data_IF_450124707031
#
_entry.id   IF_450124707031
#
_cell.length_a   1.000
_cell.length_b   1.000
_cell.length_c   1.000
_cell.angle_alpha   90.00
_cell.angle_beta   90.00
_cell.angle_gamma   90.00
#
_symmetry.space_group_name_H-M   'P 1'
#
loop_
_entity.id
_entity.type
_entity.pdbx_description
1 polymer ?
#
# COMPACT_ATOMS: atom_id res chain seq x y z
N UNK A 1 34.05 49.07 -25.60
CA UNK A 1 34.06 48.10 -24.58
C UNK A 1 32.71 47.64 -24.35
N UNK A 2 33.26 46.30 -25.17
CA UNK A 2 31.75 45.06 -25.51
C UNK A 2 32.28 43.98 -25.41
N UNK A 3 32.82 43.13 -24.47
CA UNK A 3 32.90 42.00 -24.28
C UNK A 3 33.12 41.40 -22.97
N UNK A 4 31.69 41.51 -22.29
CA UNK A 4 32.04 40.85 -20.82
C UNK A 4 30.61 40.59 -20.18
N UNK A 5 29.09 40.42 -21.06
CA UNK A 5 28.48 39.64 -21.00
C UNK A 5 27.97 38.11 -21.39
N UNK A 6 28.30 37.91 -22.69
CA UNK A 6 28.61 36.56 -22.86
C UNK A 6 29.15 35.42 -22.25
N UNK A 7 29.59 35.50 -21.16
CA UNK A 7 30.22 34.44 -20.51
C UNK A 7 29.51 33.89 -19.01
N UNK A 8 28.46 34.61 -18.77
CA UNK A 8 27.39 34.24 -17.63
C UNK A 8 26.44 33.24 -18.27
N UNK A 9 26.54 33.44 -19.72
CA UNK A 9 25.30 32.52 -19.37
C UNK A 9 25.64 30.92 -19.95
N UNK A 10 26.59 30.89 -20.07
CA UNK A 10 27.44 29.30 -20.09
C UNK A 10 27.44 28.66 -18.93
N UNK A 11 27.67 29.25 -17.77
CA UNK A 11 27.71 28.61 -16.41
C UNK A 11 26.81 28.19 -16.15
N UNK A 12 25.57 29.20 -16.10
CA UNK A 12 24.29 28.42 -15.55
C UNK A 12 23.61 27.30 -16.33
N UNK A 13 23.93 26.95 -17.77
CA UNK A 13 23.66 25.48 -18.21
C UNK A 13 24.22 24.54 -17.81
N UNK A 14 25.24 24.53 -17.21
CA UNK A 14 26.35 23.01 -16.48
C UNK A 14 25.97 22.98 -15.62
N UNK A 15 25.37 24.08 -14.28
CA UNK A 15 25.34 23.61 -13.42
C UNK A 15 23.89 22.82 -13.17
N UNK A 16 22.86 23.07 -13.96
CA UNK A 16 21.74 22.07 -14.30
C UNK A 16 21.47 20.93 -14.88
N UNK A 17 22.85 20.35 -15.55
CA UNK A 17 23.40 19.20 -16.02
C UNK A 17 23.88 18.53 -14.92
N UNK A 18 24.62 18.92 -13.57
CA UNK A 18 25.35 18.32 -12.70
C UNK A 18 24.53 17.65 -11.76
N UNK A 19 22.92 17.42 -11.83
CA UNK A 19 21.69 17.02 -11.19
C UNK A 19 21.33 15.71 -11.98
N UNK A 20 21.44 15.47 -13.13
CA UNK A 20 21.43 14.03 -13.15
C UNK A 20 22.48 12.55 -12.91
N UNK A 21 23.19 13.02 -12.08
CA UNK A 21 24.31 12.00 -11.06
C UNK A 21 23.18 11.33 -10.02
N UNK A 22 22.17 10.80 -10.16
CA UNK A 22 22.28 9.88 -9.62
C UNK A 22 22.43 8.73 -9.37
N UNK A 23 23.32 8.50 -8.09
CA UNK A 23 24.11 7.50 -7.77
C UNK A 23 23.14 5.97 -7.07
N UNK A 24 22.19 6.29 -7.29
CA UNK A 24 21.03 5.53 -7.23
C UNK A 24 21.32 4.11 -8.26
N UNK A 25 21.99 2.74 -7.71
CA UNK A 25 21.85 1.65 -8.31
C UNK A 25 20.29 1.54 -9.36
N UNK A 26 20.56 2.12 -10.10
CA UNK A 26 19.51 1.29 -11.38
C UNK A 26 19.38 -0.08 -11.23
N UNK A 27 18.29 -0.25 -10.72
CA UNK A 27 17.98 -2.10 -10.34
C UNK A 27 17.03 -2.16 -12.11
N UNK A 28 17.44 -2.90 -12.64
CA UNK A 28 17.39 -3.24 -14.10
C UNK A 28 16.55 -4.79 -14.00
N UNK A 29 15.19 -4.86 -14.24
CA UNK A 29 14.26 -5.76 -13.85
C UNK A 29 14.22 -5.96 -15.90
N UNK A 30 14.23 -7.63 -16.19
CA UNK A 30 13.95 -8.37 -17.14
C UNK A 30 12.80 -8.85 -17.46
N UNK A 31 11.89 -8.93 -16.65
CA UNK A 31 10.42 -9.16 -17.06
C UNK A 31 9.92 -7.92 -15.11
N UNK A 32 8.31 -7.79 -16.08
CA UNK A 32 7.30 -7.34 -14.50
C UNK A 32 5.99 -8.14 -14.82
N UNK A 33 5.13 -8.64 -13.65
CA UNK A 33 4.13 -9.15 -13.47
C UNK A 33 3.41 -8.05 -13.15
N UNK A 34 2.44 -8.12 -13.88
CA UNK A 34 0.72 -7.08 -13.25
C UNK A 34 0.05 -7.75 -13.29
N UNK A 35 -1.26 -7.65 -11.97
CA UNK A 35 -2.28 -7.97 -11.77
C UNK A 35 -2.79 -6.91 -11.37
N UNK A 36 -4.58 -7.24 -11.52
CA UNK A 36 -5.76 -6.59 -11.36
C UNK A 36 -6.42 -7.64 -9.96
N UNK A 37 -7.07 -6.96 -8.82
CA UNK A 37 -7.85 -7.13 -8.33
C UNK A 37 -9.00 -6.55 -7.73
N UNK A 38 -9.89 -7.23 -7.87
CA UNK A 38 -11.42 -6.58 -8.15
C UNK A 38 -11.75 -7.18 -6.41
N UNK A 39 -11.40 -6.08 -5.52
CA UNK A 39 -12.26 -6.57 -4.30
C UNK A 39 -13.51 -6.13 -3.68
N UNK A 40 -14.03 -5.29 -4.10
CA UNK A 40 -15.47 -5.53 -3.79
C UNK A 40 -15.75 -5.43 -2.20
N UNK A 41 -15.33 -4.90 -1.18
CA UNK A 41 -15.19 -5.43 0.05
C UNK A 41 -16.65 -4.90 0.62
N UNK A 42 -17.20 -4.24 0.09
CA UNK A 42 -19.19 -4.27 0.21
C UNK A 42 -19.08 -3.55 1.48
N UNK A 43 -18.28 -2.30 1.59
CA UNK A 43 -18.24 -1.04 2.67
C UNK A 43 -19.26 -0.29 2.43
N UNK A 44 -20.13 0.03 3.14
CA UNK A 44 -20.92 1.39 2.77
C UNK A 44 -20.26 2.98 2.86
N UNK A 45 -18.93 3.08 3.78
CA UNK A 45 -18.62 4.47 3.62
C UNK A 45 -16.77 4.19 3.17
N UNK A 46 -16.32 5.00 2.93
CA UNK A 46 -14.58 4.92 2.73
C UNK A 46 -14.35 5.12 4.28
N UNK A 47 -14.45 5.92 5.36
CA UNK A 47 -14.16 5.84 6.58
C UNK A 47 -14.34 4.74 7.19
N UNK A 48 -15.28 4.02 7.12
CA UNK A 48 -15.31 2.71 7.57
C UNK A 48 -14.07 1.31 7.06
N UNK A 49 -13.72 1.68 5.85
CA UNK A 49 -12.77 0.93 5.25
C UNK A 49 -11.33 1.69 6.05
N UNK A 50 -11.45 2.54 5.86
CA UNK A 50 -9.95 3.59 6.62
C UNK A 50 -9.89 2.60 8.15
N UNK A 51 -11.11 2.65 9.08
CA UNK A 51 -10.69 2.35 10.04
C UNK A 51 -10.60 0.47 10.57
N UNK A 52 -11.01 -0.13 9.84
CA UNK A 52 -10.28 -1.62 9.46
C UNK A 52 -8.90 -1.33 9.01
N UNK A 53 -8.63 -0.68 7.77
CA UNK A 53 -7.37 -0.72 7.13
C UNK A 53 -6.15 -0.61 8.59
N UNK A 54 -6.74 0.53 9.30
CA UNK A 54 -5.88 0.91 10.05
C UNK A 54 -5.58 -0.06 11.79
N UNK A 55 -6.49 -1.10 11.42
CA UNK A 55 -5.85 -1.76 12.71
C UNK A 55 -4.66 -2.56 12.78
N UNK A 56 -4.12 -2.45 13.72
CA UNK A 56 -2.45 -2.68 13.53
C UNK A 56 -2.52 -4.53 13.67
N UNK A 57 -1.48 -5.24 13.49
CA UNK A 57 -1.72 -6.56 12.78
C UNK A 57 -1.47 -6.85 14.13
N UNK A 58 -1.43 -6.46 15.59
CA UNK A 58 -1.33 -7.15 17.20
C UNK A 58 -2.96 -7.18 17.11
N UNK A 59 -3.60 -5.64 17.13
CA UNK A 59 -4.94 -5.66 17.39
C UNK A 59 -5.98 -6.54 16.32
N UNK A 60 -5.61 -6.77 15.25
CA UNK A 60 -6.28 -8.03 14.30
C UNK A 60 -6.18 -8.85 14.73
N UNK A 61 -4.75 -9.54 15.11
CA UNK A 61 -4.42 -10.92 15.95
C UNK A 61 -5.10 -11.39 16.85
N UNK A 62 -5.48 -10.44 18.08
CA UNK A 62 -6.28 -10.52 19.25
C UNK A 62 -7.44 -10.64 19.13
N UNK A 63 -7.99 -9.60 18.40
CA UNK A 63 -9.21 -9.64 17.61
C UNK A 63 -9.55 -11.05 17.00
N UNK A 64 -9.18 -11.37 16.10
CA UNK A 64 -9.30 -12.95 15.34
C UNK A 64 -9.59 -13.60 16.10
N UNK A 65 -7.94 -13.93 17.32
CA UNK A 65 -8.04 -14.96 18.08
C UNK A 65 -9.39 -15.10 19.29
N UNK A 66 -9.63 -13.98 19.46
CA UNK A 66 -10.59 -13.81 20.57
C UNK A 66 -12.16 -14.06 19.51
N UNK A 67 -12.35 -14.15 18.37
CA UNK A 67 -13.36 -14.42 17.07
C UNK A 67 -13.50 -15.77 16.94
N UNK A 68 -12.09 -16.48 17.27
CA UNK A 68 -12.16 -17.88 16.82
C UNK A 68 -11.97 -18.72 18.03
N UNK A 69 -12.20 -18.20 19.05
CA UNK A 69 -12.36 -18.80 20.40
C UNK A 69 -13.88 -18.77 20.84
N UNK A 70 -14.69 -18.17 19.76
CA UNK A 70 -16.22 -17.77 20.35
C UNK A 70 -16.19 -16.83 21.90
N UNK A 71 -15.31 -16.08 22.10
CA UNK A 71 -15.16 -15.36 23.18
C UNK A 71 -16.88 -14.66 23.46
N UNK A 72 -17.46 -14.93 24.19
CA UNK A 72 -18.64 -14.60 24.54
C UNK A 72 -18.84 -13.01 25.13
N UNK A 73 -18.02 -12.40 25.02
CA UNK A 73 -17.78 -11.02 25.66
C UNK A 73 -17.77 -9.91 23.89
N UNK A 74 -17.64 -10.59 22.95
CA UNK A 74 -17.39 -9.78 21.91
C UNK A 74 -19.18 -9.23 21.48
N UNK A 75 -18.93 -8.18 21.39
CA UNK A 75 -19.28 -7.45 20.77
C UNK A 75 -20.34 -7.55 19.16
N UNK A 76 -21.74 -7.19 18.52
CA UNK A 76 -21.40 -7.83 17.16
C UNK A 76 -20.69 -6.98 16.32
N UNK A 77 -20.50 -6.00 16.88
CA UNK A 77 -19.79 -5.00 16.26
C UNK A 77 -18.22 -5.49 15.97
N UNK A 78 -17.55 -5.82 17.20
CA UNK A 78 -16.60 -6.53 16.79
C UNK A 78 -15.89 -8.05 16.47
N UNK A 79 -17.17 -8.64 16.24
CA UNK A 79 -17.65 -10.04 15.63
C UNK A 79 -17.62 -9.40 14.21
N UNK A 80 -18.41 -8.63 13.30
CA UNK A 80 -18.56 -7.80 12.43
C UNK A 80 -17.02 -7.22 11.60
N UNK A 81 -16.44 -6.37 12.68
CA UNK A 81 -15.08 -6.09 12.52
C UNK A 81 -14.09 -7.58 12.05
N UNK A 82 -14.18 -8.69 12.81
CA UNK A 82 -13.22 -9.84 13.14
C UNK A 82 -13.21 -10.42 11.47
N UNK A 83 -14.26 -10.61 11.14
CA UNK A 83 -14.78 -11.38 9.65
C UNK A 83 -14.25 -10.69 9.07
N UNK A 84 -14.70 -8.66 8.51
CA UNK A 84 -13.98 -8.18 7.79
C UNK A 84 -12.14 -8.57 7.64
N UNK A 85 -11.63 -8.20 8.98
CA UNK A 85 -10.42 -8.09 8.92
C UNK A 85 -9.74 -9.55 8.48
N UNK A 86 -10.64 -10.47 8.80
CA UNK A 86 -10.41 -11.89 8.14
C UNK A 86 -10.57 -11.86 6.60
N UNK A 87 -11.41 -11.12 6.01
CA UNK A 87 -11.34 -11.03 4.25
C UNK A 87 -9.98 -10.73 3.85
N UNK A 88 -10.06 -8.99 4.29
CA UNK A 88 -8.62 -8.31 4.03
C UNK A 88 -7.62 -8.97 4.05
N UNK A 89 -7.51 -9.94 5.07
CA UNK A 89 -5.74 -10.65 5.32
C UNK A 89 -5.96 -11.93 4.05
N UNK A 90 -7.37 -12.75 3.66
CA UNK A 90 -7.20 -13.62 2.81
C UNK A 90 -6.96 -12.66 1.66
N UNK A 91 -7.19 -11.59 1.03
CA UNK A 91 -6.72 -10.81 -0.05
C UNK A 91 -5.23 -10.83 -0.11
N UNK A 92 -4.95 -9.89 1.37
CA UNK A 92 -3.31 -9.81 1.13
C UNK A 92 -2.71 -11.32 1.13
N UNK A 93 -3.07 -12.09 1.44
CA UNK A 93 -2.48 -13.34 1.20
C UNK A 93 -2.47 -14.14 -0.46
N UNK A 94 -3.67 -13.49 -1.06
CA UNK A 94 -3.86 -13.58 -2.71
C UNK A 94 -2.36 -12.98 -3.45
N UNK A 95 -2.56 -11.54 -2.91
CA UNK A 95 -1.38 -10.99 -3.36
C UNK A 95 -0.08 -11.43 -3.08
N UNK A 96 0.24 -11.72 -2.18
CA UNK A 96 1.70 -11.87 -1.50
C UNK A 96 2.23 -13.58 -2.35
N UNK A 97 0.60 -14.58 -3.15
CA UNK A 97 1.27 -15.61 -3.95
C UNK A 97 1.18 -15.45 -5.42
N UNK A 98 0.20 -14.43 -5.64
CA UNK A 98 0.61 -13.71 -7.05
C UNK A 98 1.70 -13.26 -6.86
N UNK A 99 2.51 -12.65 -6.23
CA UNK A 99 3.24 -11.50 -6.23
C UNK A 99 3.43 -11.16 -7.52
N UNK A 100 2.63 -9.67 -7.72
CA UNK A 100 2.79 -9.04 -8.62
C UNK A 100 3.93 -7.70 -8.38
N UNK A 101 4.59 -7.50 -9.49
CA UNK A 101 5.62 -6.21 -9.16
C UNK A 101 5.14 -4.57 -9.36
N UNK A 102 3.84 -5.17 -9.64
CA UNK A 102 2.39 -3.62 -9.96
C UNK A 102 1.07 -3.90 -9.60
N UNK A 103 0.25 -3.73 -9.14
CA UNK A 103 -0.99 -4.02 -9.74
C UNK A 103 -2.14 -2.78 -9.10
N UNK A 104 -3.08 -3.24 -9.51
CA UNK A 104 -4.58 -2.41 -9.68
C UNK A 104 -5.42 -2.76 -8.92
N UNK A 105 -5.87 -2.24 -7.62
CA UNK A 105 -7.08 -2.51 -6.56
C UNK A 105 -8.19 -1.89 -7.06
N UNK A 106 -8.93 -2.81 -7.80
CA UNK A 106 -10.87 -1.95 -8.15
C UNK A 106 -11.44 -2.30 -7.35
N UNK A 107 -11.99 -1.54 -7.03
CA UNK A 107 -13.84 -1.14 -5.87
C UNK A 107 -13.16 -1.26 -4.84
N UNK A 108 -11.97 -0.28 -4.79
CA UNK A 108 -11.35 -0.10 -3.39
C UNK A 108 -12.02 0.93 -2.66
N UNK A 109 -13.26 1.12 -2.85
CA UNK A 109 -14.01 2.23 -1.95
C UNK A 109 -13.37 3.52 -1.93
N UNK A 110 -12.35 4.09 -2.78
CA UNK A 110 -11.74 5.29 -2.57
C UNK A 110 -12.79 6.44 -3.54
N UNK A 111 -12.15 7.47 -3.53
CA UNK A 111 -12.72 8.41 -4.48
C UNK A 111 -12.27 8.76 -6.06
N UNK A 112 -11.27 8.34 -6.04
CA UNK A 112 -10.40 8.05 -7.20
C UNK A 112 -9.62 8.99 -7.51
N UNK A 113 -9.22 9.97 -6.72
CA UNK A 113 -8.85 11.11 -6.85
C UNK A 113 -7.54 11.43 -6.47
N UNK A 114 -6.81 10.26 -5.62
CA UNK A 114 -5.77 9.89 -4.90
C UNK A 114 -5.22 10.80 -4.00
N UNK A 115 -6.25 11.43 -2.93
CA UNK A 115 -5.58 13.06 -2.21
C UNK A 115 -5.94 12.00 -0.54
N UNK A 116 -6.80 11.21 -0.27
CA UNK A 116 -6.53 10.45 0.64
C UNK A 116 -6.06 9.15 0.69
N UNK A 117 -5.44 8.62 1.26
CA UNK A 117 -4.75 7.31 0.80
C UNK A 117 -4.67 6.44 2.33
N UNK A 118 -5.03 7.24 3.12
CA UNK A 118 -5.13 6.34 4.38
C UNK A 118 -5.82 5.02 4.03
N UNK A 119 -6.71 4.49 3.87
CA UNK A 119 -7.07 3.17 3.52
C UNK A 119 -5.61 2.27 2.87
N UNK A 120 -5.35 3.06 1.99
CA UNK A 120 -4.19 2.04 0.86
C UNK A 120 -2.85 2.02 2.02
N UNK A 121 -2.30 3.29 2.51
CA UNK A 121 -1.23 3.14 3.57
C UNK A 121 -1.48 1.90 4.44
N UNK A 122 -3.01 2.07 4.97
CA UNK A 122 -3.37 0.69 5.87
C UNK A 122 -2.95 -0.44 5.42
N UNK A 123 -3.90 -0.52 4.37
CA UNK A 123 -3.42 -2.30 3.59
C UNK A 123 -1.99 -2.39 3.28
N UNK A 124 -1.22 -1.41 2.80
CA UNK A 124 -0.14 -1.82 2.76
C UNK A 124 0.75 -1.99 3.97
N UNK A 125 0.90 -1.28 4.86
CA UNK A 125 1.30 -0.84 6.16
C UNK A 125 0.81 -2.11 7.32
N UNK A 126 -0.73 -2.79 7.08
CA UNK A 126 -0.49 -3.26 8.48
C UNK A 126 -1.57 -4.83 7.60
N UNK A 127 -1.37 -5.14 6.50
CA UNK A 127 -1.73 -6.08 5.58
C UNK A 127 -0.47 -6.79 4.88
N UNK A 128 -0.29 -5.89 3.91
CA UNK A 128 0.40 -6.46 2.73
C UNK A 128 2.05 -6.84 3.42
N UNK A 129 2.59 -5.95 4.44
CA UNK A 129 3.78 -5.46 4.62
C UNK A 129 3.90 -6.66 5.69
N UNK A 130 2.68 -7.49 6.40
CA UNK A 130 3.43 -8.76 7.34
C UNK A 130 2.95 -9.98 6.53
N UNK A 131 3.65 -11.09 6.68
CA UNK A 131 3.43 -12.14 6.44
C UNK A 131 2.09 -13.08 6.60
N UNK A 132 0.92 -13.17 5.70
CA UNK A 132 -0.09 -14.00 5.40
C UNK A 132 0.24 -15.48 5.54
N UNK A 133 0.05 -16.20 6.12
CA UNK A 133 -0.04 -18.06 6.24
C UNK A 133 1.43 -18.31 5.54
N UNK A 134 2.28 -17.87 5.40
CA UNK A 134 3.91 -18.20 5.69
C UNK A 134 4.05 -17.16 3.78
N UNK A 135 3.27 -16.70 3.95
CA UNK A 135 3.36 -16.02 2.30
C UNK A 135 4.71 -14.79 2.72
N UNK A 136 5.44 -14.51 1.47
CA UNK A 136 6.48 -13.24 2.07
C UNK A 136 5.80 -11.89 1.66
N UNK A 137 6.06 -11.46 2.86
CA UNK A 137 5.46 -9.91 2.88
C UNK A 137 5.83 -9.14 1.35
N UNK A 138 5.21 -8.33 0.94
CA UNK A 138 5.76 -7.23 0.18
C UNK A 138 5.46 -5.99 0.75
N UNK A 139 6.39 -5.72 1.13
CA UNK A 139 7.17 -3.68 1.11
C UNK A 139 7.18 -3.23 -0.07
N UNK A 140 7.08 -2.24 -0.33
CA UNK A 140 6.55 -1.53 -1.55
C UNK A 140 7.31 -0.18 -1.05
N UNK A 141 8.64 0.19 -1.74
CA UNK A 141 9.19 1.38 -2.04
C UNK A 141 8.22 2.38 -2.60
N UNK A 142 7.45 3.31 -1.43
CA UNK A 142 6.63 4.79 -2.12
C UNK A 142 6.93 5.91 -1.15
#
# INVERSE_FOLDING_TARGET
MTMKKTFIAASIALAALSGCNSSDSVNTYTEARFATFNLSFDRATYEDLVAEMSLTQDEQSVLIERYKNEDPSLTDQEIATAEKVIQIRNVAEIIQRVRPNAFVLAEFNNDGNGEDMKALNGFHDNYLAHSQNDQQPIAFAY
#
